data_IF_656474282092
#
_entry.id   IF_656474282092
#
_cell.length_a   1.000
_cell.length_b   1.000
_cell.length_c   1.000
_cell.angle_alpha   90.00
_cell.angle_beta   90.00
_cell.angle_gamma   90.00
#
_symmetry.space_group_name_H-M   'P 1'
#
loop_
_entity.id
_entity.type
_entity.pdbx_description
1 polymer ?
#
# COMPACT_ATOMS: atom_id res chain seq x y z
N UNK A 1 19.73 -11.46 -2.56
CA UNK A 1 18.93 -11.60 -3.54
C UNK A 1 17.34 -12.02 -4.02
N UNK A 2 16.67 -11.07 -3.36
CA UNK A 2 14.87 -11.34 -3.55
C UNK A 2 14.35 -12.13 -4.95
N UNK A 3 13.88 -12.87 -4.65
CA UNK A 3 13.33 -13.63 -5.79
C UNK A 3 12.51 -12.64 -6.02
N UNK A 4 11.67 -12.79 -8.12
CA UNK A 4 10.65 -11.70 -8.18
C UNK A 4 9.30 -12.19 -7.60
N UNK A 5 9.58 -13.48 -6.88
CA UNK A 5 8.32 -13.81 -6.02
C UNK A 5 8.07 -13.40 -4.56
N UNK A 6 9.27 -12.92 -3.90
CA UNK A 6 8.99 -12.19 -2.75
C UNK A 6 9.20 -10.92 -2.82
N UNK A 7 9.39 -10.25 -4.04
CA UNK A 7 9.07 -8.63 -4.26
C UNK A 7 7.48 -8.81 -4.65
N UNK A 8 6.70 -9.29 -4.69
CA UNK A 8 5.45 -9.32 -5.18
C UNK A 8 4.01 -9.06 -3.77
N UNK A 9 4.84 -10.54 -2.71
CA UNK A 9 4.33 -10.57 -1.55
C UNK A 9 4.92 -9.44 -0.67
N UNK A 10 5.96 -8.73 -0.62
CA UNK A 10 5.87 -7.31 0.27
C UNK A 10 4.82 -6.79 -0.32
N UNK A 11 5.01 -6.08 -1.81
CA UNK A 11 3.83 -5.23 -2.39
C UNK A 11 2.52 -5.37 -1.79
N UNK A 12 1.95 -6.56 -2.31
CA UNK A 12 0.98 -6.97 -1.79
C UNK A 12 0.64 -6.96 -0.63
N UNK A 13 1.17 -7.10 0.54
CA UNK A 13 1.35 -6.25 2.09
C UNK A 13 1.29 -4.86 1.93
N UNK A 14 1.92 -4.49 1.26
CA UNK A 14 1.98 -2.88 1.16
C UNK A 14 0.54 -2.35 1.02
N UNK A 15 -0.06 -2.56 -0.48
CA UNK A 15 -1.36 -2.62 -0.73
C UNK A 15 -2.40 -3.31 -0.23
N UNK A 16 -2.40 -4.50 0.91
CA UNK A 16 -3.39 -5.02 1.49
C UNK A 16 -3.56 -3.87 2.78
N UNK A 17 -2.41 -3.32 3.36
CA UNK A 17 -2.80 -2.42 4.54
C UNK A 17 -2.81 -1.45 3.93
N UNK A 18 -3.21 -0.65 2.88
CA UNK A 18 -4.15 0.76 3.00
C UNK A 18 -5.25 0.95 2.93
N UNK A 19 -6.18 -0.83 2.85
CA UNK A 19 -7.44 -0.50 3.04
C UNK A 19 -8.10 -1.44 4.07
N UNK A 20 -8.77 -1.02 4.88
CA UNK A 20 -9.22 -2.23 5.81
C UNK A 20 -10.39 -2.57 5.26
N UNK A 21 -10.69 -2.00 4.20
CA UNK A 21 -11.82 -2.89 3.15
C UNK A 21 -11.24 -4.14 2.20
N UNK A 22 -11.55 -5.31 1.94
CA UNK A 22 -11.30 -6.46 1.25
C UNK A 22 -11.42 -6.01 -0.18
N UNK A 23 -10.02 -5.86 -0.65
CA UNK A 23 -9.98 -5.56 -2.02
C UNK A 23 -9.77 -6.93 -3.01
N UNK A 24 -10.47 -6.48 -4.74
CA UNK A 24 -10.29 -7.78 -5.45
C UNK A 24 -9.18 -7.96 -5.50
N UNK A 25 -8.62 -9.10 -6.55
CA UNK A 25 -7.27 -9.28 -7.13
C UNK A 25 -6.67 -8.61 -8.41
N UNK A 26 -7.34 -8.03 -8.88
CA UNK A 26 -7.37 -6.98 -9.89
C UNK A 26 -6.61 -5.48 -9.30
N UNK A 27 -7.94 -5.14 -8.34
CA UNK A 27 -7.40 -3.82 -7.20
C UNK A 27 -6.19 -4.16 -7.08
N UNK A 28 -5.91 -5.04 -6.36
CA UNK A 28 -4.13 -5.45 -6.22
C UNK A 28 -3.07 -5.18 -6.97
N UNK A 29 -3.14 -5.78 -8.13
CA UNK A 29 -2.59 -5.72 -9.72
C UNK A 29 -2.33 -4.47 -9.70
N UNK A 30 -3.14 -3.68 -10.06
CA UNK A 30 -3.72 -2.06 -10.43
C UNK A 30 -2.62 -1.15 -9.54
N UNK A 31 -3.04 -1.38 -8.10
CA UNK A 31 -2.01 -1.27 -6.95
C UNK A 31 -0.13 -1.17 -7.10
N UNK A 32 -0.80 -1.92 -7.46
CA UNK A 32 1.10 -2.90 -7.68
C UNK A 32 1.78 -2.25 -8.91
N UNK A 33 0.91 -2.33 -9.91
CA UNK A 33 1.37 -2.33 -11.55
C UNK A 33 2.09 -3.57 -11.84
N UNK A 34 1.06 -4.67 -11.26
CA UNK A 34 1.79 -5.83 -11.62
C UNK A 34 0.89 -6.78 -12.34
N UNK A 35 1.37 -7.80 -13.31
CA UNK A 35 0.87 -8.72 -13.91
C UNK A 35 -0.26 -9.84 -12.95
N UNK A 36 -1.82 -9.58 -13.51
CA UNK A 36 -2.27 -10.47 -12.52
C UNK A 36 -1.95 -11.87 -11.84
N UNK A 37 -1.48 -12.57 -12.39
CA UNK A 37 -1.00 -13.56 -12.43
C UNK A 37 -0.01 -13.82 -11.10
N UNK A 38 0.82 -12.82 -11.54
CA UNK A 38 2.12 -12.50 -10.33
C UNK A 38 1.63 -12.11 -8.77
N UNK A 39 0.37 -11.32 -8.98
CA UNK A 39 -0.39 -10.85 -7.93
C UNK A 39 -0.79 -12.23 -7.43
N UNK A 40 -1.41 -12.95 -8.20
CA UNK A 40 -2.33 -14.14 -7.74
C UNK A 40 -1.08 -15.03 -6.75
N UNK A 41 -0.33 -15.36 -7.36
CA UNK A 41 0.88 -16.58 -6.88
C UNK A 41 1.30 -15.62 -5.50
N UNK A 42 1.61 -13.96 -5.41
CA UNK A 42 1.90 -13.76 -4.17
C UNK A 42 0.65 -14.09 -3.31
N UNK A 43 -0.85 -13.27 -3.92
CA UNK A 43 -1.81 -13.39 -2.43
C UNK A 43 -1.84 -14.72 -1.94
N UNK A 44 -1.69 -15.72 -3.04
CA UNK A 44 -1.58 -17.52 -2.61
C UNK A 44 -0.46 -18.05 -1.84
N UNK A 45 0.25 -17.36 -1.75
CA UNK A 45 1.41 -17.48 -1.00
C UNK A 45 1.45 -16.87 0.52
N UNK A 46 0.78 -15.43 1.01
CA UNK A 46 0.40 -14.76 1.66
C UNK A 46 -0.67 -15.47 1.99
N UNK A 47 -1.70 -16.41 1.85
CA UNK A 47 -3.32 -16.87 2.31
C UNK A 47 -2.52 -18.36 2.93
N UNK A 48 -1.45 -18.82 2.00
CA UNK A 48 -0.88 -20.15 2.64
C UNK A 48 -0.14 -19.87 4.24
N UNK A 49 0.95 -18.71 4.15
CA UNK A 49 0.87 -18.38 5.80
C UNK A 49 -0.07 -17.53 6.54
N UNK A 50 -0.94 -17.83 6.36
CA UNK A 50 -2.02 -17.05 6.83
C UNK A 50 -2.24 -15.73 7.54
N UNK A 51 -0.96 -15.20 6.39
CA UNK A 51 -1.16 -13.36 6.52
C UNK A 51 -2.28 -12.92 6.05
N UNK A 52 -2.56 -13.38 4.91
CA UNK A 52 -3.80 -12.82 4.16
C UNK A 52 -5.15 -13.76 4.12
N UNK A 53 -6.45 -13.29 4.58
CA UNK A 53 -7.69 -14.22 4.58
C UNK A 53 -8.17 -13.64 3.01
N UNK A 54 -8.85 -15.04 2.75
CA UNK A 54 -9.45 -14.77 0.98
C UNK A 54 -10.69 -15.57 1.37
N UNK A 55 -11.66 -14.35 0.82
CA UNK A 55 -13.43 -14.84 0.86
C UNK A 55 -14.05 -13.94 -0.70
N UNK A 56 -14.63 -15.04 -1.40
CA UNK A 56 -15.55 -14.77 -2.38
C UNK A 56 -13.92 -13.83 -3.44
N UNK A 57 -13.07 -13.65 -3.57
CA UNK A 57 -12.31 -13.61 -4.31
C UNK A 57 -11.63 -12.22 -4.19
N UNK A 58 -11.90 -11.60 -2.70
CA UNK A 58 -11.34 -10.65 -1.89
C UNK A 58 -10.53 -10.97 -0.87
N UNK A 59 -9.79 -10.18 -0.74
CA UNK A 59 -8.43 -10.34 -0.15
C UNK A 59 -8.11 -9.05 0.67
N UNK A 60 -8.06 -9.96 2.28
CA UNK A 60 -7.30 -8.92 3.60
C UNK A 60 -6.23 -9.31 4.03
N UNK A 61 -5.50 -8.59 4.90
CA UNK A 61 -4.40 -8.84 5.61
C UNK A 61 -5.69 -9.28 7.34
N UNK A 62 -5.24 -10.32 7.78
CA UNK A 62 -5.36 -11.42 8.84
C UNK A 62 -4.86 -10.11 9.69
N UNK A 63 -5.57 -9.36 10.23
CA UNK A 63 -5.29 -8.61 10.91
C UNK A 63 -5.10 -8.82 13.06
N UNK A 64 -5.76 -10.39 12.93
CA UNK A 64 -5.41 -11.15 14.26
C UNK A 64 -4.13 -11.84 13.86
N UNK A 65 -3.38 -12.22 13.28
CA UNK A 65 -2.33 -13.12 12.78
C UNK A 65 -1.06 -12.30 13.68
N UNK A 66 -0.11 -12.73 14.63
CA UNK A 66 1.06 -12.65 15.14
C UNK A 66 2.06 -11.51 14.18
N UNK A 67 2.37 -11.58 13.44
CA UNK A 67 3.17 -10.91 12.39
C UNK A 67 2.26 -10.33 11.86
N UNK A 68 1.40 -9.75 11.50
CA UNK A 68 0.73 -8.63 10.64
C UNK A 68 1.13 -7.36 10.57
N UNK A 69 1.38 -7.29 12.17
CA UNK A 69 1.69 -5.41 12.08
C UNK A 69 3.32 -5.31 11.65
N UNK A 70 4.23 -6.71 12.12
CA UNK A 70 5.67 -6.66 11.74
C UNK A 70 5.59 -6.95 10.33
N UNK A 71 4.97 -7.47 9.81
CA UNK A 71 5.02 -7.83 8.08
C UNK A 71 4.64 -6.43 7.33
N UNK A 72 3.57 -5.80 7.71
CA UNK A 72 3.44 -3.95 7.09
C UNK A 72 4.77 -3.21 7.26
N UNK A 73 5.20 -3.04 8.76
CA UNK A 73 6.51 -2.46 8.54
C UNK A 73 7.60 -2.61 8.20
N UNK A 74 7.68 -4.17 8.10
CA UNK A 74 8.89 -4.80 7.22
C UNK A 74 8.50 -4.44 5.56
N UNK A 75 7.26 -4.84 5.37
CA UNK A 75 7.30 -4.04 3.80
C UNK A 75 7.56 -2.90 3.67
N UNK A 76 6.85 -1.91 4.26
CA UNK A 76 6.85 -0.95 3.83
C UNK A 76 8.38 -0.01 3.99
N UNK A 77 9.20 -0.74 4.74
CA UNK A 77 10.44 -0.07 4.93
C UNK A 77 11.24 -0.99 3.75
N UNK A 78 11.16 -2.27 3.41
CA UNK A 78 11.77 -2.96 2.62
C UNK A 78 12.17 -2.77 1.29
N UNK A 79 10.86 -1.93 0.77
CA UNK A 79 10.83 -1.30 -0.76
C UNK A 79 11.72 0.09 -0.82
N UNK A 80 11.83 -0.40 -2.81
CA UNK A 80 12.40 1.41 -2.91
C UNK A 80 11.42 2.69 -2.69
N UNK A 81 11.75 3.40 -2.02
CA UNK A 81 10.74 4.79 -1.45
C UNK A 81 9.77 4.88 -2.45
N UNK A 82 10.39 5.01 -3.31
CA UNK A 82 9.37 5.31 -4.68
C UNK A 82 8.31 4.22 -5.22
N UNK A 83 8.57 3.10 -5.30
CA UNK A 83 7.90 2.26 -5.13
C UNK A 83 7.04 2.20 -4.13
N UNK A 84 7.30 2.47 -2.65
CA UNK A 84 6.31 1.96 -1.53
C UNK A 84 5.20 3.43 -1.55
N UNK A 85 5.90 4.11 -1.79
CA UNK A 85 4.35 5.60 -2.29
C UNK A 85 3.64 5.64 -2.80
N UNK A 86 4.37 4.79 -4.78
CA UNK A 86 3.46 4.76 -5.41
C UNK A 86 2.13 3.64 -5.11
N UNK A 87 2.66 2.55 -4.16
CA UNK A 87 1.71 1.56 -4.13
C UNK A 87 0.84 2.22 -3.07
N UNK A 88 0.64 2.53 -1.89
CA UNK A 88 0.69 3.41 -0.91
C UNK A 88 -0.49 4.65 -1.28
N UNK A 89 -0.12 5.40 -2.42
CA UNK A 89 -1.34 6.23 -2.98
C UNK A 89 -2.08 5.75 -3.76
N UNK A 90 -1.75 4.78 -4.43
CA UNK A 90 -3.06 3.75 -5.32
C UNK A 90 -3.69 3.26 -4.74
N UNK A 91 -3.39 2.23 -3.42
CA UNK A 91 -3.97 1.55 -2.26
C UNK A 91 -4.76 2.43 -1.81
N UNK A 92 -4.91 2.87 -1.10
CA UNK A 92 -5.20 4.14 -0.35
C UNK A 92 -6.52 4.66 -0.57
N UNK A 93 -7.56 4.38 0.22
CA UNK A 93 -9.03 4.77 -0.03
C UNK A 93 -9.03 6.65 0.15
N UNK A 94 -8.15 7.13 1.37
CA UNK A 94 -8.07 8.42 1.24
C UNK A 94 -7.71 9.16 -0.35
N UNK A 95 -7.22 8.92 -0.74
CA UNK A 95 -6.55 9.46 -2.13
C UNK A 95 -7.56 9.45 -2.96
N UNK A 96 -8.10 10.62 -3.41
CA UNK A 96 -9.11 10.66 -5.15
C UNK A 96 -7.57 10.81 -5.98
N UNK A 97 -6.36 11.74 -5.89
CA UNK A 97 -5.45 11.91 -6.84
C UNK A 97 -4.66 11.63 -6.50
N UNK A 98 -3.10 10.98 -6.94
CA UNK A 98 -1.73 11.75 -7.03
C UNK A 98 -0.92 11.62 -7.96
N UNK A 99 0.10 12.51 -7.79
CA UNK A 99 1.03 12.24 -8.93
C UNK A 99 2.69 12.93 -8.08
N UNK A 100 3.62 13.31 -9.20
CA UNK A 100 4.78 13.38 -8.91
C UNK A 100 5.21 14.55 -9.71
N UNK A 101 6.04 15.10 -9.15
CA UNK A 101 6.93 16.33 -9.46
C UNK A 101 8.32 16.67 -9.29
N UNK A 102 9.32 17.55 -9.67
CA UNK A 102 10.43 17.87 -9.16
C UNK A 102 10.43 17.74 -7.62
N UNK A 103 9.66 18.39 -7.07
CA UNK A 103 9.46 18.62 -5.71
C UNK A 103 9.42 16.98 -5.10
N UNK A 104 8.41 15.98 -4.79
CA UNK A 104 7.72 14.72 -4.72
C UNK A 104 6.88 14.54 -4.86
N UNK A 105 6.37 13.57 -3.91
CA UNK A 105 4.94 13.76 -4.22
C UNK A 105 3.93 14.46 -3.96
N UNK A 106 2.64 14.55 -4.53
CA UNK A 106 1.51 15.23 -3.88
C UNK A 106 -0.08 14.33 -4.37
N UNK A 107 -0.62 14.46 -3.13
CA UNK A 107 -1.71 13.39 -2.86
C UNK A 107 -2.99 14.10 -2.44
N UNK A 108 -4.27 14.17 -3.18
CA UNK A 108 -5.35 14.94 -2.70
C UNK A 108 -6.57 13.99 -1.79
N UNK A 109 -6.74 14.43 -1.14
CA UNK A 109 -7.89 13.61 0.13
C UNK A 109 -9.12 13.45 -0.92
N UNK A 110 -9.96 12.55 -1.17
CA UNK A 110 -10.94 12.53 -1.36
C UNK A 110 -12.39 13.08 -0.43
N UNK A 111 -12.94 13.69 -0.62
CA UNK A 111 -14.23 14.66 0.23
C UNK A 111 -14.46 13.57 0.83
N UNK A 112 -14.82 12.59 0.28
CA UNK A 112 -15.02 11.18 1.19
C UNK A 112 -14.05 10.29 1.84
N UNK A 113 -12.96 10.67 2.41
CA UNK A 113 -12.19 9.67 3.22
C UNK A 113 -12.64 9.55 4.46
N UNK A 114 -12.36 8.00 5.02
CA UNK A 114 -12.86 8.09 6.53
C UNK A 114 -11.04 8.79 7.28
N UNK A 115 -11.31 9.12 8.35
CA UNK A 115 -10.50 9.56 9.22
C UNK A 115 -9.47 8.46 9.57
N UNK A 116 -9.90 7.51 9.51
CA UNK A 116 -8.92 6.03 9.47
C UNK A 116 -8.06 5.61 8.48
N UNK A 117 -8.83 5.64 7.07
CA UNK A 117 -8.08 5.54 6.09
C UNK A 117 -6.97 6.47 5.94
N UNK A 118 -7.10 8.13 5.82
CA UNK A 118 -6.59 8.94 6.29
C UNK A 118 -4.85 8.54 7.08
N UNK A 119 -5.56 8.46 8.42
CA UNK A 119 -4.54 7.96 9.51
C UNK A 119 -3.83 7.02 8.89
N UNK A 120 -4.41 5.97 8.40
CA UNK A 120 -3.24 4.50 7.59
C UNK A 120 -2.14 5.24 6.70
N UNK A 121 -2.30 6.43 5.89
CA UNK A 121 -1.51 6.67 4.85
C UNK A 121 -0.44 7.75 5.33
N UNK A 122 -0.97 8.80 6.51
CA UNK A 122 0.08 9.66 7.08
C UNK A 122 0.85 8.64 7.63
N UNK A 123 0.21 7.22 8.39
CA UNK A 123 0.89 6.52 9.01
C UNK A 123 2.40 5.94 8.04
N UNK A 124 1.89 5.28 7.25
CA UNK A 124 2.94 4.31 5.73
C UNK A 124 3.48 5.38 5.17
N UNK A 125 3.11 6.44 4.46
CA UNK A 125 4.06 7.69 4.41
C UNK A 125 5.43 8.32 5.41
N UNK A 126 5.28 8.14 6.88
CA UNK A 126 6.31 8.21 7.77
C UNK A 126 6.76 7.29 8.00
N UNK A 127 6.15 6.19 8.03
CA UNK A 127 7.06 4.52 8.05
C UNK A 127 8.16 4.41 6.62
N UNK A 128 7.74 4.56 5.96
CA UNK A 128 8.67 4.71 4.74
C UNK A 128 9.70 5.53 4.21
N UNK A 129 9.87 6.75 4.65
CA UNK A 129 10.20 7.79 4.89
C UNK A 129 11.24 8.13 5.70
N UNK A 130 11.08 7.64 7.22
CA UNK A 130 11.90 7.80 8.21
C UNK A 130 13.43 7.08 8.52
N UNK A 131 14.37 7.94 8.31
CA UNK A 131 15.26 7.30 8.61
C UNK A 131 16.32 7.07 7.35
N UNK A 132 15.96 7.54 6.15
CA UNK A 132 15.77 7.42 4.70
C UNK A 132 17.15 8.63 4.34
N UNK A 133 17.64 8.42 4.05
CA UNK A 133 18.91 9.17 3.11
C UNK A 133 18.13 9.33 1.22
N UNK A 134 17.12 8.80 0.98
CA UNK A 134 16.41 8.41 -0.17
C UNK A 134 14.96 8.89 0.15
N UNK A 135 15.04 9.44 1.02
CA UNK A 135 13.47 9.80 1.54
C UNK A 135 12.76 10.76 0.32
N UNK A 136 11.46 11.23 0.23
CA UNK A 136 10.56 11.93 -0.70
C UNK A 136 9.49 12.65 -0.14
N UNK A 137 9.41 14.12 -0.61
CA UNK A 137 8.49 15.03 0.38
C UNK A 137 7.16 14.63 -0.34
N UNK A 138 6.57 14.19 0.48
CA UNK A 138 4.75 14.53 0.37
C UNK A 138 4.28 15.00 0.61
N UNK A 139 3.10 15.82 -0.16
CA UNK A 139 2.39 16.93 0.13
C UNK A 139 0.92 16.05 -0.13
N UNK A 140 0.07 16.06 1.51
CA UNK A 140 -1.70 15.66 1.64
C UNK A 140 -2.18 17.16 1.39
N UNK A 141 -2.55 17.47 0.51
CA UNK A 141 -3.92 18.29 0.43
C UNK A 141 -5.61 18.20 0.13
N UNK A 142 -6.02 18.68 0.92
CA UNK A 142 -7.56 18.57 1.06
C UNK A 142 -8.20 18.78 -0.25
N UNK A 143 -9.10 18.63 -1.12
CA UNK A 143 -10.00 18.75 -2.10
C UNK A 143 -10.24 20.18 -2.38
N UNK A 144 -10.37 20.91 -0.76
CA UNK A 144 -10.87 22.03 -1.08
C UNK A 144 -9.74 23.43 -1.23
N UNK A 145 -8.45 23.10 -1.01
CA UNK A 145 -7.77 24.07 -1.27
C UNK A 145 -6.98 23.75 -2.60
N UNK A 146 -7.49 23.21 -3.41
CA UNK A 146 -6.98 23.20 -4.76
C UNK A 146 -8.25 23.88 -5.69
N UNK A 147 -7.43 25.46 -5.91
CA UNK A 147 -8.70 26.45 -6.41
C UNK A 147 -8.55 26.66 -7.85
#
# INVERSE_FOLDING_TARGET
>A
MRTPHGERTVEAVVALSQSEADLRLTDLAAACRAPLTSMQRAVESLVRDGLVISCRRRHQLAKEHPAATASVEFSLRSLPVDTALEIVLRANRAVEFAGVDRVGYFAVESPFAELADQAVLRRAVQIINRDRSDARSVEIVQRAELR
#
